data_IF_027392380241
#
_entry.id   IF_027392380241
#
_cell.length_a   1.000
_cell.length_b   1.000
_cell.length_c   1.000
_cell.angle_alpha   90.00
_cell.angle_beta   90.00
_cell.angle_gamma   90.00
#
_symmetry.space_group_name_H-M   'P 1'
#
loop_
_entity.id
_entity.type
_entity.pdbx_description
1 polymer ?
#
# COMPACT_ATOMS: atom_id res chain seq x y z
N UNK A 1 9.27 -15.72 29.14
CA UNK A 1 8.94 -15.89 27.95
C UNK A 1 10.14 -14.54 27.19
N UNK A 2 10.37 -14.66 26.04
CA UNK A 2 11.67 -13.23 25.52
C UNK A 2 11.26 -13.18 24.26
N UNK A 3 10.10 -12.36 23.86
CA UNK A 3 10.03 -12.08 22.08
C UNK A 3 10.80 -11.12 21.52
N UNK A 4 11.25 -11.60 20.34
CA UNK A 4 12.53 -11.08 19.81
C UNK A 4 12.33 -10.00 18.57
N UNK A 5 12.23 -9.15 17.81
CA UNK A 5 11.50 -8.70 16.84
C UNK A 5 12.61 -7.85 15.90
N UNK A 6 13.00 -8.14 14.77
CA UNK A 6 13.78 -7.86 13.91
C UNK A 6 12.97 -6.60 12.66
N UNK A 7 13.62 -6.28 11.31
CA UNK A 7 13.34 -5.59 10.73
C UNK A 7 12.92 -6.48 9.66
N UNK A 8 11.99 -7.48 9.44
CA UNK A 8 11.48 -7.95 8.53
C UNK A 8 10.14 -7.95 7.83
N UNK A 9 9.84 -6.79 7.63
CA UNK A 9 9.00 -6.12 6.87
C UNK A 9 8.72 -6.65 5.32
N UNK A 10 7.91 -7.18 5.04
CA UNK A 10 7.64 -7.96 3.46
C UNK A 10 6.99 -6.58 2.67
N UNK A 11 7.91 -6.91 1.50
CA UNK A 11 7.34 -5.61 0.22
C UNK A 11 6.07 -6.07 -0.38
N UNK A 12 5.05 -5.61 0.21
CA UNK A 12 3.87 -6.22 -0.55
C UNK A 12 3.88 -4.97 -1.84
N UNK A 13 3.95 -4.08 -2.13
CA UNK A 13 4.25 -3.05 -3.23
C UNK A 13 5.17 -3.25 -4.16
N UNK A 14 5.67 -4.38 -4.24
CA UNK A 14 6.80 -5.03 -5.21
C UNK A 14 7.73 -4.08 -5.71
N UNK A 15 7.82 -4.06 -7.12
CA UNK A 15 9.13 -2.87 -7.89
C UNK A 15 8.59 -1.18 -7.49
N UNK A 16 7.01 -1.16 -7.79
CA UNK A 16 6.70 0.09 -8.25
C UNK A 16 6.13 0.52 -7.16
N UNK A 17 6.05 0.24 -5.54
CA UNK A 17 5.81 0.82 -4.26
C UNK A 17 6.77 0.34 -3.05
N UNK A 18 8.46 0.30 -2.90
CA UNK A 18 8.68 -0.47 -1.55
C UNK A 18 8.19 -0.07 -0.72
N UNK A 19 7.41 -1.19 0.03
CA UNK A 19 6.75 -1.37 1.43
C UNK A 19 7.53 -1.79 2.45
N UNK A 20 8.71 -1.80 2.29
CA UNK A 20 9.70 -2.47 3.62
C UNK A 20 10.29 -1.61 3.99
N UNK A 21 9.96 -1.55 5.67
CA UNK A 21 10.49 -0.75 6.11
C UNK A 21 11.61 -1.19 7.39
N UNK A 22 12.39 -1.07 7.85
CA UNK A 22 13.45 -1.20 8.78
C UNK A 22 13.33 -1.11 10.15
N UNK A 23 11.95 -0.61 10.20
CA UNK A 23 11.23 -0.24 11.58
C UNK A 23 10.47 -1.84 12.03
N UNK A 24 11.42 -2.60 13.59
CA UNK A 24 10.78 -3.79 13.88
C UNK A 24 9.32 -3.21 14.48
N UNK A 25 8.15 -4.14 13.74
CA UNK A 25 6.78 -4.17 14.36
C UNK A 25 6.49 -5.19 14.77
N UNK A 26 5.49 -5.69 16.30
CA UNK A 26 5.41 -7.21 16.36
C UNK A 26 4.28 -6.86 17.64
N UNK A 27 4.07 -7.75 17.62
CA UNK A 27 2.47 -8.03 18.46
C UNK A 27 3.05 -8.90 20.04
N UNK A 28 2.77 -8.33 20.99
CA UNK A 28 3.09 -9.11 22.26
C UNK A 28 1.77 -9.05 22.88
N UNK A 29 1.47 -10.51 23.47
CA UNK A 29 0.07 -10.73 24.06
C UNK A 29 0.41 -10.90 25.60
N UNK A 30 -0.60 -9.77 26.00
CA UNK A 30 -0.55 -9.94 27.73
C UNK A 30 -1.18 -11.14 28.30
N UNK A 31 -0.52 -11.70 28.77
CA UNK A 31 -1.25 -12.85 29.59
C UNK A 31 -1.63 -12.79 30.88
N UNK A 32 -0.52 -11.92 31.82
CA UNK A 32 -1.55 -12.32 33.16
C UNK A 32 -1.21 -10.59 33.53
N UNK A 33 -1.18 -10.04 34.52
CA UNK A 33 -1.07 -8.81 35.00
C UNK A 33 0.23 -8.67 35.53
N UNK A 34 1.40 -8.07 35.34
CA UNK A 34 2.59 -7.78 35.73
C UNK A 34 3.50 -6.83 35.18
N UNK A 35 4.72 -6.81 35.49
CA UNK A 35 6.01 -6.46 34.80
C UNK A 35 6.46 -6.31 33.52
N UNK A 36 6.36 -5.91 32.65
CA UNK A 36 7.00 -6.02 31.34
C UNK A 36 8.31 -5.11 31.25
N UNK A 37 9.50 -5.87 30.76
CA UNK A 37 10.40 -5.19 30.56
C UNK A 37 10.81 -5.33 28.69
N UNK A 38 11.21 -3.79 28.48
CA UNK A 38 11.73 -3.49 26.92
C UNK A 38 12.83 -3.60 26.89
N UNK A 39 13.65 -4.09 25.74
CA UNK A 39 15.02 -3.83 25.61
C UNK A 39 15.37 -3.69 24.20
N UNK A 40 15.36 -2.16 23.82
CA UNK A 40 16.06 -1.69 22.20
C UNK A 40 17.07 -1.81 22.38
N UNK A 41 18.14 -2.55 21.22
CA UNK A 41 19.14 -2.65 20.86
C UNK A 41 19.62 -2.54 19.48
N UNK A 42 20.61 -1.19 19.23
CA UNK A 42 21.61 -1.50 18.27
C UNK A 42 22.61 -2.25 17.88
N UNK A 43 22.16 -2.83 16.79
CA UNK A 43 23.03 -4.59 16.49
C UNK A 43 24.34 -3.81 15.87
N UNK A 44 24.33 -3.08 15.37
CA UNK A 44 25.60 -2.43 14.04
C UNK A 44 26.86 -1.40 15.16
N UNK A 45 25.79 -1.05 15.91
CA UNK A 45 26.72 0.34 16.94
C UNK A 45 27.09 -0.13 18.40
N UNK A 46 27.88 -1.38 18.84
CA UNK A 46 27.21 -1.92 20.01
C UNK A 46 28.41 -1.20 21.05
N UNK A 47 29.00 -0.21 20.69
CA UNK A 47 30.40 0.43 21.37
C UNK A 47 30.51 2.36 21.13
N UNK A 48 29.68 2.47 20.47
CA UNK A 48 29.26 4.11 20.57
C UNK A 48 27.99 4.52 20.75
N UNK A 49 27.62 5.52 21.83
CA UNK A 49 26.86 6.30 21.61
C UNK A 49 26.52 7.29 20.96
N UNK A 50 26.29 7.56 19.96
CA UNK A 50 25.67 8.72 19.01
C UNK A 50 24.89 9.28 19.33
N UNK A 51 24.79 10.37 20.00
CA UNK A 51 23.38 11.23 20.50
C UNK A 51 22.62 11.14 18.71
N UNK A 52 23.37 11.37 17.87
CA UNK A 52 22.37 11.55 16.52
C UNK A 52 21.50 10.06 16.32
N UNK A 53 21.35 8.99 16.88
CA UNK A 53 20.53 7.83 17.02
C UNK A 53 19.76 7.80 17.84
N UNK A 54 18.81 7.97 17.19
CA UNK A 54 17.42 8.41 18.18
C UNK A 54 16.45 7.55 17.94
N UNK A 55 15.28 6.83 18.58
CA UNK A 55 14.17 5.92 18.06
C UNK A 55 13.12 6.38 19.29
N UNK A 56 12.64 6.15 18.24
CA UNK A 56 10.54 5.95 18.70
C UNK A 56 10.01 4.94 19.20
N UNK A 57 9.88 4.42 20.53
CA UNK A 57 9.30 3.45 20.88
C UNK A 57 7.25 3.91 20.73
N UNK A 58 6.74 3.22 20.12
CA UNK A 58 5.47 2.88 20.52
C UNK A 58 4.83 1.83 20.55
N UNK A 59 4.13 1.96 21.86
CA UNK A 59 3.12 1.02 22.64
C UNK A 59 1.87 0.90 22.74
N UNK A 60 0.95 0.46 22.20
CA UNK A 60 -0.60 0.46 22.02
C UNK A 60 -1.30 -0.71 22.16
N UNK A 61 -2.39 -0.39 22.54
CA UNK A 61 -3.51 -1.78 22.19
C UNK A 61 -3.89 -1.89 21.02
N UNK A 62 -3.96 -3.02 20.36
CA UNK A 62 -4.05 -3.28 18.83
C UNK A 62 -5.41 -2.41 18.78
N UNK A 63 -5.84 -2.19 17.79
CA UNK A 63 -7.10 -1.22 17.04
C UNK A 63 -7.06 -2.03 15.67
N UNK A 64 -8.18 -3.22 15.24
CA UNK A 64 -7.92 -3.60 14.15
C UNK A 64 -8.19 -2.35 12.99
N UNK A 65 -7.46 -2.05 11.99
CA UNK A 65 -7.63 -0.81 10.85
C UNK A 65 -6.70 -1.39 9.64
N UNK A 66 -7.05 -0.70 8.62
CA UNK A 66 -5.85 -0.48 7.45
C UNK A 66 -5.85 0.98 6.65
N UNK A 67 -4.83 0.41 6.04
CA UNK A 67 -4.00 1.49 5.28
C UNK A 67 -4.23 1.34 3.60
N UNK A 68 -4.56 2.32 2.73
CA UNK A 68 -5.17 2.11 1.26
C UNK A 68 -3.88 2.94 1.20
N UNK A 69 -3.07 2.41 -0.42
CA UNK A 69 -2.28 3.51 -1.49
C UNK A 69 -3.07 2.81 -2.66
N UNK A 70 -2.90 4.04 -3.58
CA UNK A 70 -3.39 3.23 -4.85
C UNK A 70 -2.61 4.36 -5.87
N UNK A 71 -1.82 3.62 -6.73
CA UNK A 71 -1.19 3.90 -7.96
C UNK A 71 -1.73 3.60 -9.32
N UNK A 72 -1.52 4.56 -9.99
CA UNK A 72 -1.97 4.57 -11.84
C UNK A 72 -0.57 3.55 -11.90
N UNK A 73 -0.93 2.03 -13.04
CA UNK A 73 -0.18 1.65 -13.98
C UNK A 73 -0.03 1.69 -14.99
N UNK A 74 1.26 1.88 -15.24
CA UNK A 74 1.80 2.27 -16.45
C UNK A 74 1.05 1.40 -17.69
N UNK A 75 0.85 1.88 -18.89
CA UNK A 75 0.72 0.64 -20.04
C UNK A 75 1.85 -0.59 -19.88
N UNK A 76 1.70 -1.93 -20.00
CA UNK A 76 2.70 -2.86 -20.27
C UNK A 76 3.90 -2.26 -21.51
N UNK A 77 5.07 -2.53 -20.91
CA UNK A 77 5.85 -2.36 -22.22
C UNK A 77 5.73 -3.13 -22.76
N UNK A 78 5.77 -2.40 -24.36
CA UNK A 78 6.49 -3.60 -25.31
C UNK A 78 7.52 -4.27 -25.81
N UNK A 79 8.58 -3.93 -25.03
CA UNK A 79 9.92 -4.89 -24.60
C UNK A 79 9.80 -5.31 -23.50
N UNK A 80 9.57 -6.38 -23.11
CA UNK A 80 10.06 -7.54 -21.94
C UNK A 80 11.27 -7.20 -21.44
N UNK A 81 12.25 -6.40 -22.30
CA UNK A 81 13.87 -6.64 -22.10
C UNK A 81 14.23 -5.32 -21.25
N UNK A 82 12.98 -4.58 -21.53
CA UNK A 82 13.81 -3.12 -21.71
C UNK A 82 14.11 -2.81 -19.60
N UNK A 83 14.95 -2.77 -19.66
CA UNK A 83 15.58 -2.29 -18.46
C UNK A 83 15.41 -0.87 -17.84
N UNK A 84 14.64 0.00 -18.74
CA UNK A 84 14.71 1.24 -18.62
C UNK A 84 13.64 1.35 -17.82
N UNK A 85 13.20 2.74 -16.93
CA UNK A 85 12.54 3.20 -15.93
C UNK A 85 11.79 3.61 -16.79
N UNK A 86 10.51 3.11 -16.75
CA UNK A 86 9.48 4.12 -18.01
C UNK A 86 9.07 5.29 -17.13
N UNK A 87 9.23 6.37 -17.33
CA UNK A 87 8.92 7.43 -17.84
C UNK A 87 7.31 7.80 -18.30
N UNK A 88 6.40 7.67 -16.96
CA UNK A 88 5.56 7.87 -17.15
C UNK A 88 4.39 8.94 -16.45
N UNK A 89 3.62 9.43 -17.08
CA UNK A 89 2.41 10.41 -16.47
C UNK A 89 1.21 9.69 -16.43
N UNK A 90 0.68 9.25 -15.52
CA UNK A 90 -1.03 8.79 -15.78
C UNK A 90 -1.80 10.22 -16.37
N UNK A 91 -2.01 9.26 -17.97
CA UNK A 91 -3.00 10.33 -18.75
C UNK A 91 -4.29 9.63 -19.07
N UNK A 92 -5.06 9.95 -18.66
CA UNK A 92 -6.76 9.13 -18.61
C UNK A 92 -7.35 9.95 -20.25
N UNK A 93 -7.62 9.35 -22.08
CA UNK A 93 -7.60 9.63 -23.33
C UNK A 93 -9.43 8.82 -23.00
N UNK A 94 -10.08 9.82 -23.80
CA UNK A 94 -11.40 9.96 -24.28
C UNK A 94 -11.33 8.34 -24.66
N UNK A 95 -12.13 7.46 -24.54
CA UNK A 95 -12.33 5.92 -24.94
C UNK A 95 -11.10 4.72 -24.43
N UNK A 96 -10.32 5.53 -23.90
CA UNK A 96 -8.97 4.46 -22.98
C UNK A 96 -9.81 4.53 -21.32
N UNK A 97 -9.11 2.96 -20.70
CA UNK A 97 -9.23 2.81 -19.39
C UNK A 97 -7.89 2.79 -18.77
N UNK A 98 -7.75 3.17 -18.31
CA UNK A 98 -6.42 3.44 -17.25
C UNK A 98 -7.19 2.28 -15.90
N UNK A 99 -6.03 1.76 -15.11
CA UNK A 99 -5.65 0.72 -14.12
C UNK A 99 -5.53 1.39 -13.06
N UNK A 100 -5.74 1.85 -11.66
CA UNK A 100 -5.29 1.74 -10.98
C UNK A 100 -5.27 0.72 -9.91
N UNK A 101 -4.06 0.10 -9.34
CA UNK A 101 -3.73 -0.65 -8.14
C UNK A 101 -4.02 -0.13 -6.80
N UNK A 102 -4.72 -0.88 -6.22
CA UNK A 102 -4.97 -0.53 -4.58
C UNK A 102 -4.56 -1.51 -3.97
N UNK A 103 -3.39 -1.23 -3.07
CA UNK A 103 -2.61 -1.71 -2.15
C UNK A 103 -3.74 -1.50 -0.35
N UNK A 104 -3.69 -2.39 0.17
CA UNK A 104 -4.19 -2.94 1.39
C UNK A 104 -3.05 -2.85 2.42
N UNK A 105 -2.73 -1.88 3.47
CA UNK A 105 -1.83 -2.82 4.37
C UNK A 105 -2.72 -2.63 5.45
N UNK A 106 -2.98 -4.08 5.87
CA UNK A 106 -3.95 -4.15 6.87
C UNK A 106 -2.71 -4.38 8.24
N UNK A 107 -3.45 -3.83 9.40
CA UNK A 107 -2.82 -3.81 10.75
C UNK A 107 -3.46 -4.72 11.70
N UNK A 108 -2.94 -4.39 13.00
CA UNK A 108 -3.58 -4.86 14.17
C UNK A 108 -4.60 -6.08 14.16
N UNK A 109 -4.69 -7.22 12.90
CA UNK A 109 -5.08 -8.34 12.92
C UNK A 109 -6.11 -7.73 11.96
N UNK A 110 -6.54 -6.71 11.38
CA UNK A 110 -7.56 -6.47 10.67
C UNK A 110 -7.82 -7.73 9.69
N UNK A 111 -8.70 -8.60 9.52
CA UNK A 111 -9.09 -9.76 8.44
C UNK A 111 -10.74 -9.58 7.63
N UNK A 112 -10.38 -8.61 7.75
CA UNK A 112 -11.90 -8.28 7.00
C UNK A 112 -12.05 -7.79 5.08
N UNK A 113 -12.91 -8.22 4.55
CA UNK A 113 -13.22 -7.51 3.35
C UNK A 113 -12.95 -6.03 3.19
N UNK A 114 -12.03 -5.42 2.03
CA UNK A 114 -12.24 -4.24 2.37
C UNK A 114 -13.01 -3.63 0.57
N UNK A 115 -14.11 -2.71 0.77
CA UNK A 115 -14.62 -2.44 -0.50
C UNK A 115 -14.26 -1.07 -1.15
N UNK A 116 -13.92 -1.23 -2.24
CA UNK A 116 -13.43 0.13 -2.88
C UNK A 116 -14.67 0.92 -4.33
N UNK A 117 -14.70 1.94 -3.53
CA UNK A 117 -15.47 3.02 -3.99
C UNK A 117 -14.82 4.25 -5.31
N UNK A 118 -15.30 3.96 -6.25
CA UNK A 118 -14.68 5.43 -6.67
C UNK A 118 -15.66 6.83 -6.74
N UNK A 119 -15.68 7.77 -6.28
CA UNK A 119 -16.82 8.97 -6.33
C UNK A 119 -16.44 10.17 -6.81
N UNK A 120 -17.12 10.93 -6.86
CA UNK A 120 -16.80 12.50 -7.58
C UNK A 120 -15.98 12.39 -8.93
N UNK A 121 -16.35 11.48 -9.75
CA UNK A 121 -15.62 11.26 -10.95
C UNK A 121 -15.47 12.38 -11.51
N UNK A 122 -14.66 13.71 -12.68
CA UNK A 122 -15.16 14.44 -13.24
C UNK A 122 -16.41 13.79 -14.92
N UNK A 123 -17.09 14.60 -15.52
CA UNK A 123 -17.66 14.58 -15.94
C UNK A 123 -17.12 13.90 -17.09
N UNK A 124 -17.67 12.42 -17.51
CA UNK A 124 -17.00 11.68 -19.13
C UNK A 124 -15.83 10.91 -18.71
N UNK A 125 -15.64 10.61 -17.09
CA UNK A 125 -15.38 9.06 -16.52
C UNK A 125 -16.02 8.30 -15.62
N UNK A 126 -15.81 7.04 -16.45
CA UNK A 126 -16.61 5.96 -15.29
C UNK A 126 -15.74 5.37 -14.43
N UNK A 127 -15.66 4.74 -13.81
CA UNK A 127 -15.54 3.75 -12.57
C UNK A 127 -15.85 2.87 -12.10
N UNK A 128 -15.25 1.88 -12.11
CA UNK A 128 -15.77 0.47 -11.12
C UNK A 128 -14.98 0.13 -9.93
N UNK A 129 -15.97 -0.06 -8.85
CA UNK A 129 -15.82 -0.17 -7.99
C UNK A 129 -14.51 -1.69 -7.47
N UNK A 130 -14.33 -1.97 -6.56
CA UNK A 130 -13.61 -3.17 -6.64
C UNK A 130 -13.68 -3.78 -5.12
N UNK A 131 -13.25 -4.81 -4.68
CA UNK A 131 -13.28 -5.35 -3.34
C UNK A 131 -11.62 -5.90 -3.12
N UNK A 132 -11.19 -5.74 -1.85
CA UNK A 132 -9.78 -6.49 -1.60
C UNK A 132 -10.43 -7.84 -0.71
N UNK A 133 -10.46 -8.49 -0.94
CA UNK A 133 -10.47 -9.78 -0.07
C UNK A 133 -9.65 -9.84 1.30
N UNK A 134 -10.27 -10.72 2.02
CA UNK A 134 -8.94 -10.69 3.15
C UNK A 134 -8.14 -11.53 3.14
N UNK A 135 -8.08 -12.06 2.56
CA UNK A 135 -6.74 -13.29 1.75
C UNK A 135 -5.53 -12.20 0.86
N UNK A 136 -6.30 -10.97 0.08
CA UNK A 136 -5.77 -10.29 -0.47
C UNK A 136 -4.64 -9.21 -0.47
N UNK A 137 -3.89 -8.64 -1.33
CA UNK A 137 -3.49 -7.08 -0.24
C UNK A 137 -3.63 -6.03 -1.60
N UNK A 138 -4.29 -6.47 -2.39
CA UNK A 138 -4.23 -5.78 -3.19
C UNK A 138 -5.99 -5.61 -4.26
N UNK A 139 -6.37 -4.78 -5.40
CA UNK A 139 -6.97 -5.18 -6.50
C UNK A 139 -6.90 -4.09 -7.04
N UNK A 140 -7.87 -4.11 -8.42
CA UNK A 140 -7.40 -3.10 -9.75
C UNK A 140 -8.76 -2.23 -9.84
N UNK A 141 -8.87 -1.01 -9.58
CA UNK A 141 -10.28 -0.04 -10.02
C UNK A 141 -9.72 -0.14 -11.64
N UNK A 142 -10.39 0.70 -12.31
CA UNK A 142 -10.64 0.98 -14.02
C UNK A 142 -11.68 1.84 -13.66
N UNK A 143 -10.47 3.49 -14.20
CA UNK A 143 -11.12 4.74 -14.94
C UNK A 143 -11.09 4.27 -16.09
N UNK A 144 -12.43 4.85 -16.81
CA UNK A 144 -12.58 4.32 -18.49
C UNK A 144 -12.97 5.74 -18.61
N UNK A 145 -12.40 6.94 -19.69
CA UNK A 145 -12.75 8.01 -20.42
C UNK A 145 -13.73 8.20 -21.20
N UNK A 146 -15.13 8.18 -21.20
CA UNK A 146 -16.06 8.16 -21.96
C UNK A 146 -16.05 8.53 -23.47
N UNK A 147 -16.25 7.79 -24.85
CA UNK A 147 -16.29 8.27 -26.19
C UNK A 147 -17.52 9.68 -25.65
N UNK A 148 -17.28 10.71 -26.29
CA UNK A 148 -18.42 11.66 -26.68
C UNK A 148 -18.63 11.17 -27.96
N UNK A 149 -20.09 10.55 -27.97
CA UNK A 149 -20.54 10.85 -29.55
C UNK A 149 -20.82 12.01 -30.16
N UNK A 150 -20.28 12.34 -30.72
CA UNK A 150 -20.65 13.87 -31.11
C UNK A 150 -21.68 13.45 -32.11
N UNK A 151 -22.62 14.18 -31.99
CA UNK A 151 -23.85 13.96 -32.86
C UNK A 151 -23.64 14.43 -34.36
N UNK A 152 -24.04 12.89 -35.10
CA UNK A 152 -23.28 13.06 -36.70
C UNK A 152 -23.94 14.48 -37.14
N UNK A 153 -24.03 15.27 -37.43
CA UNK A 153 -24.40 16.49 -38.54
C UNK A 153 -25.10 15.68 -39.57
N UNK A 154 -26.34 16.07 -39.45
CA UNK A 154 -27.25 15.66 -40.78
C UNK A 154 -27.29 16.65 -41.44
N UNK A 155 -26.65 16.24 -41.88
CA UNK A 155 -26.92 16.79 -43.62
C UNK A 155 -27.89 17.14 -43.96
#
# INVERSE_FOLDING_TARGET
>A
DVLELFDTDSNIGGAEYKTATRDPSGRFEVAENGTYRIQVRDLFNPSQADPRLVYRLSIRKETPDFRLVSVAQPPPSLNKDAKEALLWTPLLRRGETMPIKVMAFRRDNFNGDIELKVENLPAGVTGNGAKIEKDKTSALLLLTGCQSHSPALRE
#
